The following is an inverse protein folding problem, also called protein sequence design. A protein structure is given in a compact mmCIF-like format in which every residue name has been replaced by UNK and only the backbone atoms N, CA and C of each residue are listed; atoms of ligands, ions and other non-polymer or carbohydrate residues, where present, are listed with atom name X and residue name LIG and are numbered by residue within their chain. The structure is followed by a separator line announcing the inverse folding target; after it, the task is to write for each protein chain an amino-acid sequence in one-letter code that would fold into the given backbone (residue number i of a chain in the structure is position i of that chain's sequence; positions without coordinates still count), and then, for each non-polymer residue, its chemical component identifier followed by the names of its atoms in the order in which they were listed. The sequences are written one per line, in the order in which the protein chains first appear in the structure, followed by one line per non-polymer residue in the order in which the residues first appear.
data_IF_512394365663
#
_entry.id   IF_512394365663
#
_cell.length_a   1.000
_cell.length_b   1.000
_cell.length_c   1.000
_cell.angle_alpha   90.00
_cell.angle_beta   90.00
_cell.angle_gamma   90.00
#
_symmetry.space_group_name_H-M   'P 1'
#
loop_
_entity.id
_entity.type
_entity.pdbx_description
1 polymer ?
#
# COMPACT_ATOMS: atom_id res chain seq x y z
N UNK A 1 5.88 4.56 43.08
CA UNK A 1 8.17 3.90 42.65
C UNK A 1 7.63 2.41 41.81
N UNK A 2 7.84 2.77 40.89
CA UNK A 2 8.62 1.23 40.03
C UNK A 2 7.22 0.49 39.22
N UNK A 3 6.89 -0.31 38.52
CA UNK A 3 7.74 -0.36 36.78
C UNK A 3 6.32 -1.07 36.01
N UNK A 4 6.25 -0.60 34.73
CA UNK A 4 5.88 -1.67 33.59
C UNK A 4 5.06 -2.10 33.55
N UNK A 5 4.39 -2.35 32.57
CA UNK A 5 4.66 -3.19 31.19
C UNK A 5 3.45 -2.89 30.51
N UNK A 6 4.54 -2.65 29.35
CA UNK A 6 3.48 -2.38 28.10
C UNK A 6 3.50 -3.49 27.54
N UNK A 7 2.20 -4.63 27.07
CA UNK A 7 2.50 -5.67 26.37
C UNK A 7 0.94 -5.82 26.08
N UNK A 8 0.61 -5.76 24.21
CA UNK A 8 -0.41 -7.11 23.64
C UNK A 8 -0.49 -6.13 22.40
N UNK A 9 0.65 -5.91 21.59
CA UNK A 9 0.55 -5.99 20.34
C UNK A 9 0.97 -7.55 19.49
N UNK A 10 -0.19 -8.35 19.46
CA UNK A 10 -0.18 -9.48 19.15
C UNK A 10 -1.56 -10.41 18.85
N UNK A 11 -2.37 -9.64 18.01
CA UNK A 11 -3.63 -10.58 17.37
C UNK A 11 -3.15 -10.19 16.00
N UNK A 12 -2.08 -10.32 15.35
CA UNK A 12 -1.90 -10.71 13.76
C UNK A 12 -3.47 -11.25 13.25
N UNK A 13 -4.87 -10.98 13.29
CA UNK A 13 -5.66 -11.75 12.06
C UNK A 13 -5.03 -12.32 11.33
N UNK A 14 -4.47 -13.42 11.04
CA UNK A 14 -4.50 -14.02 9.78
C UNK A 14 -5.83 -14.22 9.40
N UNK A 15 -6.51 -14.69 7.86
CA UNK A 15 -7.43 -15.15 7.67
C UNK A 15 -7.97 -14.41 6.82
N UNK A 16 -8.30 -13.67 5.86
CA UNK A 16 -8.97 -13.98 4.45
C UNK A 16 -8.41 -13.15 3.39
N UNK A 17 -7.61 -13.21 2.99
CA UNK A 17 -7.18 -12.95 1.31
C UNK A 17 -6.62 -13.40 0.52
N UNK A 18 -6.77 -14.53 0.13
CA UNK A 18 -5.78 -15.68 -0.61
C UNK A 18 -4.53 -14.84 -1.61
N UNK A 19 -3.40 -15.68 -1.08
CA UNK A 19 -2.42 -16.33 -2.15
C UNK A 19 -1.37 -15.39 -2.85
N UNK A 20 -1.08 -13.83 -2.58
CA UNK A 20 -0.45 -13.53 -3.39
C UNK A 20 0.61 -13.35 -2.42
N UNK A 21 0.78 -12.97 -1.39
CA UNK A 21 2.18 -12.81 0.02
C UNK A 21 2.91 -14.40 -0.37
N UNK A 22 2.77 -14.94 -0.77
CA UNK A 22 3.73 -16.39 -0.86
C UNK A 22 5.09 -15.83 -1.75
N UNK A 23 5.17 -15.26 -3.01
CA UNK A 23 5.88 -15.14 -3.53
C UNK A 23 7.03 -14.04 -3.42
N UNK A 24 6.89 -13.37 -2.98
CA UNK A 24 8.23 -12.34 -2.53
C UNK A 24 9.09 -12.98 -1.76
N UNK A 25 9.98 -12.13 -1.67
CA UNK A 25 11.39 -12.39 -0.52
C UNK A 25 11.21 -12.23 0.87
N UNK A 26 11.59 -13.29 1.84
CA UNK A 26 11.57 -12.59 3.20
C UNK A 26 11.85 -11.55 3.36
N UNK A 27 13.06 -10.37 2.99
CA UNK A 27 13.50 -9.09 2.87
C UNK A 27 12.20 -8.21 2.66
N UNK A 28 11.12 -7.90 1.27
CA UNK A 28 9.99 -8.19 1.28
C UNK A 28 9.28 -7.39 2.29
N UNK A 29 8.63 -9.00 2.55
CA UNK A 29 7.65 -8.98 3.44
C UNK A 29 8.16 -7.95 4.59
N UNK A 30 9.04 -8.19 5.37
CA UNK A 30 9.35 -7.44 6.43
C UNK A 30 9.47 -5.83 6.11
N UNK A 31 10.11 -5.39 5.39
CA UNK A 31 10.15 -3.78 4.41
C UNK A 31 8.43 -3.69 4.66
N UNK A 32 7.99 -3.95 3.98
CA UNK A 32 5.91 -3.92 3.49
C UNK A 32 5.32 -3.90 4.87
N UNK A 33 5.67 -5.14 6.23
CA UNK A 33 5.39 -4.83 7.14
C UNK A 33 5.11 -3.83 7.98
N UNK A 34 6.99 -3.51 7.73
CA UNK A 34 6.99 -2.31 8.91
C UNK A 34 5.88 -0.61 8.55
N UNK A 35 6.26 -0.40 6.73
CA UNK A 35 5.56 -0.03 6.12
C UNK A 35 4.20 0.31 6.63
N UNK A 36 3.46 -0.77 6.13
CA UNK A 36 1.92 -0.83 6.66
C UNK A 36 1.82 -0.35 8.50
N UNK A 37 2.95 -1.16 9.49
CA UNK A 37 2.39 -1.49 10.86
C UNK A 37 2.61 0.28 10.90
N UNK A 38 3.78 0.95 10.65
CA UNK A 38 4.13 2.46 10.91
C UNK A 38 2.64 3.47 10.30
N UNK A 39 1.49 3.23 8.96
CA UNK A 39 0.79 3.51 8.56
C UNK A 39 -0.28 3.43 9.60
N UNK A 40 -1.07 1.81 10.10
CA UNK A 40 -1.29 1.93 11.26
C UNK A 40 -1.35 2.39 12.43
N UNK A 41 -0.22 2.76 13.26
CA UNK A 41 0.10 3.45 14.17
C UNK A 41 0.04 5.02 13.95
N UNK A 42 -0.95 5.59 12.72
CA UNK A 42 -1.23 6.48 12.13
C UNK A 42 -2.66 6.56 12.15
N UNK A 43 -3.46 5.53 12.69
CA UNK A 43 -4.53 5.30 12.58
C UNK A 43 -5.08 4.78 10.89
N UNK A 44 -4.84 3.80 10.21
CA UNK A 44 -5.19 3.71 8.72
C UNK A 44 -5.18 1.92 9.52
N UNK A 45 -6.69 1.81 8.49
CA UNK A 45 -6.66 0.69 8.28
C UNK A 45 -6.00 -0.29 6.82
N UNK A 46 -5.78 -1.44 6.86
CA UNK A 46 -5.16 -2.11 5.61
C UNK A 46 -6.81 -2.55 5.00
N UNK A 47 -7.02 -1.76 4.20
CA UNK A 47 -8.12 -2.35 2.83
C UNK A 47 -7.59 -3.58 1.96
N UNK A 48 -6.50 -3.55 1.71
CA UNK A 48 -5.83 -4.24 1.02
C UNK A 48 -4.39 -4.38 0.62
N UNK A 49 -3.54 -5.36 0.42
CA UNK A 49 -2.04 -5.39 0.24
C UNK A 49 -1.64 -6.57 -0.40
N UNK A 50 -0.81 -6.56 -1.32
CA UNK A 50 -0.21 -7.33 -2.34
C UNK A 50 1.63 -6.85 -2.29
N UNK A 51 2.39 -8.12 -2.39
CA UNK A 51 3.30 -8.30 -2.42
C UNK A 51 4.17 -9.05 -3.91
N UNK A 52 4.65 -8.65 -4.54
CA UNK A 52 4.81 -9.06 -5.87
C UNK A 52 6.21 -8.79 -6.66
N UNK A 53 6.74 -9.28 -7.90
CA UNK A 53 7.54 -8.84 -8.52
C UNK A 53 6.97 -8.36 -9.74
N UNK A 54 7.76 -6.69 -10.00
CA UNK A 54 7.41 -6.15 -11.02
C UNK A 54 8.57 -5.74 -11.62
N UNK A 55 8.32 -6.06 -12.74
CA UNK A 55 9.60 -5.58 -13.73
C UNK A 55 9.43 -4.03 -14.99
N UNK A 56 10.36 -3.69 -15.09
CA UNK A 56 10.40 -2.12 -15.94
C UNK A 56 9.80 -2.02 -16.87
N UNK A 57 8.71 -1.03 -16.75
CA UNK A 57 7.19 -0.76 -17.30
C UNK A 57 6.18 -2.07 -16.89
N UNK A 58 6.19 -2.49 -16.29
CA UNK A 58 4.99 -2.96 -15.64
C UNK A 58 3.95 -2.36 -15.19
N UNK A 59 2.87 -1.93 -14.88
CA UNK A 59 2.44 -1.39 -13.95
C UNK A 59 1.14 -2.40 -13.63
N UNK A 60 0.99 -2.47 -12.34
CA UNK A 60 -0.52 -3.27 -11.68
C UNK A 60 -1.22 -2.14 -11.47
N UNK A 61 -2.81 -2.43 -11.82
CA UNK A 61 -3.75 -1.74 -11.20
C UNK A 61 -4.65 -2.39 -10.82
N UNK A 62 -5.23 -1.88 -9.71
CA UNK A 62 -6.07 -2.60 -8.32
C UNK A 62 -7.50 -1.57 -8.87
N UNK A 63 -8.61 -2.17 -8.53
CA UNK A 63 -9.64 -1.08 -8.87
C UNK A 63 -10.74 -1.82 -7.90
N UNK A 64 -11.78 -0.27 -6.94
CA UNK A 64 -12.62 -1.10 -5.92
C UNK A 64 -13.32 0.40 -5.53
N UNK A 65 -14.67 0.08 -4.67
CA UNK A 65 -15.61 1.22 -4.48
C UNK A 65 -15.29 1.87 -3.65
N UNK A 66 -15.29 2.90 -3.42
CA UNK A 66 -14.60 4.06 -1.96
C UNK A 66 -15.75 4.76 -2.04
N UNK A 67 -16.00 4.95 -0.62
CA UNK A 67 -16.86 5.53 0.23
C UNK A 67 -16.04 7.25 0.22
N UNK A 68 -17.46 8.03 -0.22
CA UNK A 68 -17.28 9.69 0.21
C UNK A 68 -16.82 9.90 1.78
N UNK A 69 -15.76 10.93 1.55
CA UNK A 69 -15.81 11.78 2.77
C UNK A 69 -14.62 10.06 3.31
N UNK A 70 -14.27 9.04 2.83
CA UNK A 70 -13.18 8.74 3.28
C UNK A 70 -12.16 8.57 3.05
N UNK A 71 -10.88 8.83 3.77
CA UNK A 71 -9.49 9.15 3.52
C UNK A 71 -8.85 7.45 3.04
N UNK A 72 -8.33 7.60 1.96
CA UNK A 72 -7.51 6.34 0.93
C UNK A 72 -6.45 6.90 1.20
N UNK A 73 -5.46 5.96 1.22
CA UNK A 73 -4.07 6.03 1.25
C UNK A 73 -3.12 4.86 0.03
N UNK A 74 -2.58 4.88 -0.87
CA UNK A 74 -2.14 3.97 -2.10
C UNK A 74 -0.56 4.10 -1.85
N UNK A 75 -0.47 2.96 -1.35
CA UNK A 75 1.22 3.03 -0.68
C UNK A 75 1.70 2.34 -1.75
N UNK A 76 3.01 2.28 -2.14
CA UNK A 76 4.22 1.64 -2.77
C UNK A 76 5.10 1.42 -2.05
N UNK A 77 5.84 0.59 -1.87
CA UNK A 77 7.18 0.08 -1.29
C UNK A 77 7.97 -0.72 -2.19
N UNK A 78 8.90 -0.27 -2.88
CA UNK A 78 10.52 -1.07 -3.52
C UNK A 78 11.10 -1.49 -2.40
N UNK A 79 11.90 -2.66 -2.48
CA UNK A 79 12.49 -3.29 -1.35
C UNK A 79 14.02 -3.16 -2.21
N UNK A 80 14.61 -2.80 -3.39
CA UNK A 80 15.92 -2.57 -3.77
C UNK A 80 15.68 -0.80 -3.20
N UNK A 81 17.37 -0.78 -2.75
CA UNK A 81 17.80 0.39 -2.42
C UNK A 81 17.88 1.34 -4.13
N UNK A 82 17.60 2.33 -4.23
CA UNK A 82 17.29 3.37 -5.30
C UNK A 82 16.43 2.76 -6.69
N UNK A 83 15.68 1.93 -6.35
CA UNK A 83 14.18 1.54 -6.69
C UNK A 83 13.59 3.10 -6.94
N UNK A 84 13.05 3.79 -7.97
CA UNK A 84 11.80 4.49 -7.71
C UNK A 84 10.70 3.90 -8.00
N UNK A 85 9.80 4.31 -7.49
CA UNK A 85 8.44 3.69 -7.51
C UNK A 85 7.45 5.07 -7.64
N UNK A 86 6.50 4.57 -8.66
CA UNK A 86 5.37 5.40 -8.41
C UNK A 86 3.86 5.20 -8.23
N UNK A 87 3.08 5.64 -7.67
CA UNK A 87 1.81 5.14 -7.29
C UNK A 87 0.64 6.74 -7.97
N UNK A 88 -0.20 5.97 -8.27
CA UNK A 88 -1.28 7.00 -9.17
C UNK A 88 -2.71 6.38 -8.45
N UNK A 89 -3.55 7.35 -8.65
CA UNK A 89 -5.04 7.41 -7.81
C UNK A 89 -5.39 7.41 -9.38
N UNK A 90 -6.78 7.00 -9.90
CA UNK A 90 -7.72 7.09 -10.50
C UNK A 90 -9.16 7.28 -10.28
N UNK A 91 -9.57 8.42 -10.61
CA UNK A 91 -11.54 8.12 -10.54
C UNK A 91 -12.23 7.38 -11.88
N UNK A 92 -13.12 7.17 -11.53
CA UNK A 92 -14.12 6.31 -12.41
C UNK A 92 -14.62 6.61 -13.78
N UNK A 93 -13.71 7.74 -13.63
CA UNK A 93 -13.55 8.37 -15.44
C UNK A 93 -12.30 8.24 -16.03
N UNK A 94 -11.40 7.31 -15.37
CA UNK A 94 -9.78 7.47 -15.69
C UNK A 94 -9.20 8.54 -15.77
N UNK A 95 -9.68 9.43 -14.85
CA UNK A 95 -9.26 10.79 -14.38
C UNK A 95 -8.16 10.62 -13.30
N UNK A 96 -6.83 10.92 -13.38
CA UNK A 96 -5.59 11.01 -12.89
C UNK A 96 -6.17 12.03 -11.28
N UNK A 97 -6.00 11.56 -10.40
CA UNK A 97 -6.56 12.64 -9.24
C UNK A 97 -5.11 13.13 -8.33
N UNK A 98 -4.55 11.84 -8.10
CA UNK A 98 -3.29 12.01 -6.92
C UNK A 98 -1.99 10.96 -7.92
N UNK A 99 -0.47 11.82 -7.64
CA UNK A 99 0.27 10.88 -7.94
C UNK A 99 1.40 11.11 -7.01
N UNK A 100 1.92 10.28 -6.46
CA UNK A 100 3.75 10.16 -5.85
C UNK A 100 4.10 9.84 -6.72
N UNK A 101 5.95 10.08 -6.32
CA UNK A 101 6.46 9.12 -6.96
C UNK A 101 8.01 9.70 -6.44
N UNK A 102 8.71 8.32 -5.64
CA UNK A 102 9.50 8.79 -4.71
C UNK A 102 10.50 7.33 -4.58
N UNK A 103 11.96 7.60 -4.17
CA UNK A 103 12.82 6.69 -4.15
C UNK A 103 12.09 5.61 -2.93
N UNK A 104 12.27 4.40 -3.38
CA UNK A 104 11.99 3.50 -2.68
C UNK A 104 10.53 3.13 -1.61
N UNK A 105 10.01 4.45 -1.37
CA UNK A 105 8.29 4.62 -0.64
C UNK A 105 7.49 6.17 -1.46
N UNK A 106 6.73 5.37 -1.90
CA UNK A 106 5.75 6.60 -2.81
C UNK A 106 3.70 6.31 -2.08
N UNK A 107 3.66 7.37 -1.90
CA UNK A 107 1.96 7.58 -1.31
C UNK A 107 1.50 8.66 -1.64
N UNK A 108 0.29 7.89 -2.67
CA UNK A 108 -1.01 8.68 -2.66
C UNK A 108 -1.96 8.61 -2.08
N UNK A 109 -3.14 9.80 -1.56
CA UNK A 109 -3.75 9.83 -0.32
C UNK A 109 -4.64 10.73 -0.99
N UNK A 110 -6.34 10.14 -1.07
CA UNK A 110 -6.97 11.33 -1.43
C UNK A 110 -8.45 10.88 -0.51
N UNK A 111 -9.07 11.83 -0.50
CA UNK A 111 -10.90 11.65 0.20
C UNK A 111 -11.54 12.34 -1.28
N UNK A 112 -12.20 11.01 -1.38
CA UNK A 112 -13.44 10.77 -2.39
C UNK A 112 -14.22 12.14 -2.15
N UNK A 113 -14.67 12.92 -2.93
CA UNK A 113 -16.12 13.59 -3.00
C UNK A 113 -17.66 13.25 -3.40
N UNK A 114 -17.75 11.31 -3.71
CA UNK A 114 -18.94 10.82 -3.80
C UNK A 114 -18.41 9.25 -3.94
N UNK A 115 -19.52 8.41 -3.40
CA UNK A 115 -18.84 6.75 -3.75
C UNK A 115 -18.87 6.45 -5.18
N UNK A 116 -17.84 6.08 -5.41
CA UNK A 116 -17.88 5.72 -6.75
C UNK A 116 -16.46 4.25 -6.75
N UNK A 117 -16.42 4.17 -8.19
CA UNK A 117 -15.34 2.51 -8.45
C UNK A 117 -13.85 3.62 -8.77
N UNK A 118 -12.82 3.54 -7.94
CA UNK A 118 -11.51 4.12 -8.26
C UNK A 118 -10.43 3.14 -8.39
N UNK A 119 -9.85 3.27 -9.37
CA UNK A 119 -8.00 2.51 -9.95
C UNK A 119 -7.13 3.25 -9.23
N UNK A 120 -6.08 2.45 -8.58
CA UNK A 120 -4.97 2.59 -8.08
C UNK A 120 -3.52 2.07 -8.50
N UNK A 121 -2.88 2.46 -9.68
CA UNK A 121 -2.04 1.80 -9.65
C UNK A 121 -0.31 1.90 -9.16
N UNK A 122 0.27 1.09 -9.51
CA UNK A 122 1.66 0.94 -9.27
C UNK A 122 2.98 -0.08 -9.91
N UNK A 123 3.80 1.06 -10.17
CA UNK A 123 4.89 1.28 -11.54
C UNK A 123 6.05 1.09 -10.82
N UNK A 124 7.00 0.64 -11.12
CA UNK A 124 8.67 0.71 -11.13
C UNK A 124 9.46 0.79 -12.61
N UNK A 125 10.65 1.69 -11.70
CA UNK A 125 11.62 2.02 -13.16
C UNK A 125 12.36 1.42 -13.12
N UNK A 126 12.74 0.29 -12.13
CA UNK A 126 13.83 -1.03 -11.83
C UNK A 126 13.27 -2.40 -11.72
N UNK A 127 13.46 -3.28 -12.50
CA UNK A 127 13.24 -4.89 -11.73
C UNK A 127 13.32 -5.00 -10.07
N UNK A 128 12.19 -4.97 -9.65
CA UNK A 128 12.22 -5.05 -8.15
C UNK A 128 11.23 -6.48 -7.20
N UNK A 129 11.54 -6.71 -6.48
CA UNK A 129 10.49 -6.80 -5.91
C UNK A 129 9.96 -5.60 -5.22
N UNK A 130 8.22 -5.63 -4.73
CA UNK A 130 7.69 -4.11 -4.09
C UNK A 130 6.54 -4.55 -3.50
N UNK A 131 5.69 -4.23 -2.65
CA UNK A 131 4.20 -4.04 -2.17
C UNK A 131 3.93 -3.14 -2.29
N UNK A 132 2.52 -3.19 -2.27
CA UNK A 132 1.19 -2.55 -2.66
C UNK A 132 0.28 -2.57 -1.43
N UNK A 133 0.05 -1.18 -0.99
CA UNK A 133 -1.48 -1.58 0.00
C UNK A 133 -1.80 -0.20 -0.14
N UNK A 134 -3.08 -0.48 -0.22
CA UNK A 134 -4.38 0.22 -0.13
C UNK A 134 -4.77 0.48 1.22
N UNK A 135 -4.79 1.59 1.67
CA UNK A 135 -5.26 1.85 3.52
C UNK A 135 -6.16 2.77 3.30
N UNK A 136 -7.19 3.16 4.72
CA UNK A 136 -8.25 3.71 4.89
C UNK A 136 -8.67 4.43 5.93
N UNK A 137 -8.88 5.52 6.35
CA UNK A 137 -8.83 6.19 7.33
C UNK A 137 -10.30 6.91 7.30
#
# INVERSE_FOLDING_TARGET
MKKKIIAMVAAVMLCSAGSAFAAASEGSKLLCTAAFLKLAGEGYEIDYADADDLTTSQVKRYSGNREADVTYAAVGVAVEDETKIRVKVFDENEKLIEEDTDVRMAVASHTPKWTGKFAYTVDVYKNTDFCFGILTK
#
